data_IF_184686303532
#
_entry.id   IF_184686303532
#
_cell.length_a   1.000
_cell.length_b   1.000
_cell.length_c   1.000
_cell.angle_alpha   90.00
_cell.angle_beta   90.00
_cell.angle_gamma   90.00
#
_symmetry.space_group_name_H-M   'P 1'
#
loop_
_entity.id
_entity.type
_entity.pdbx_description
1 polymer ?
#
# COMPACT_ATOMS: atom_id res chain seq x y z
N UNK A 1 10.49 -40.62 19.66
CA UNK A 1 10.68 -40.83 18.20
C UNK A 1 9.21 -40.18 17.88
N UNK A 2 8.11 -39.28 18.79
CA UNK A 2 7.13 -39.03 18.18
C UNK A 2 7.57 -37.67 17.29
N UNK A 3 8.69 -36.74 17.82
CA UNK A 3 9.07 -35.72 16.53
C UNK A 3 9.49 -35.95 15.21
N UNK A 4 10.32 -36.88 15.05
CA UNK A 4 10.41 -37.89 13.75
C UNK A 4 9.37 -38.08 12.68
N UNK A 5 8.48 -38.45 13.51
CA UNK A 5 7.26 -38.82 12.84
C UNK A 5 6.59 -37.88 12.59
N UNK A 6 6.32 -36.85 13.60
CA UNK A 6 5.67 -35.07 13.01
C UNK A 6 5.97 -34.32 11.78
N UNK A 7 7.35 -34.43 12.16
CA UNK A 7 8.42 -33.81 10.92
C UNK A 7 8.01 -34.63 9.76
N UNK A 8 8.22 -35.97 9.36
CA UNK A 8 7.88 -36.49 8.28
C UNK A 8 7.07 -36.56 7.79
N UNK A 9 5.57 -36.53 8.68
CA UNK A 9 3.86 -35.79 8.27
C UNK A 9 4.25 -34.94 7.64
N UNK A 10 4.24 -33.99 8.37
CA UNK A 10 4.69 -32.23 8.17
C UNK A 10 5.27 -32.19 6.22
N UNK A 11 6.67 -32.55 6.00
CA UNK A 11 7.47 -33.17 4.90
C UNK A 11 6.16 -33.57 3.88
N UNK A 12 5.97 -34.73 4.34
CA UNK A 12 4.85 -35.28 3.28
C UNK A 12 3.42 -34.43 2.95
N UNK A 13 3.25 -34.08 4.14
CA UNK A 13 1.44 -32.76 3.80
C UNK A 13 2.28 -31.55 2.96
N UNK A 14 3.69 -31.09 3.03
CA UNK A 14 4.31 -29.77 2.72
C UNK A 14 4.66 -30.74 0.72
N UNK A 15 5.09 -31.57 0.61
CA UNK A 15 5.26 -32.14 -0.55
C UNK A 15 4.30 -32.36 -1.36
N UNK A 16 2.97 -33.01 -1.15
CA UNK A 16 1.95 -33.14 -1.63
C UNK A 16 0.95 -31.64 -1.87
N UNK A 17 1.15 -30.95 -0.95
CA UNK A 17 0.53 -29.13 -1.61
C UNK A 17 1.61 -28.80 -2.65
N UNK A 18 2.99 -28.65 -2.50
CA UNK A 18 3.62 -28.41 -3.60
C UNK A 18 3.13 -29.20 -4.98
N UNK A 19 3.23 -30.19 -4.68
CA UNK A 19 2.98 -31.17 -6.40
C UNK A 19 1.48 -31.03 -6.86
N UNK A 20 0.57 -31.03 -5.98
CA UNK A 20 -1.09 -30.38 -6.08
C UNK A 20 -0.53 -28.71 -6.78
N UNK A 21 -0.08 -28.30 -6.37
CA UNK A 21 -0.38 -26.53 -6.81
C UNK A 21 0.76 -26.39 -8.40
N UNK A 22 1.80 -27.29 -8.14
CA UNK A 22 2.43 -27.48 -9.97
C UNK A 22 1.53 -27.77 -10.60
N UNK A 23 0.64 -29.04 -10.67
CA UNK A 23 -0.15 -29.98 -11.15
C UNK A 23 -1.38 -29.02 -11.74
N UNK A 24 -2.25 -28.81 -10.60
CA UNK A 24 -2.94 -27.69 -10.67
C UNK A 24 -2.10 -26.53 -10.84
N UNK A 25 -2.64 -25.90 -12.28
CA UNK A 25 -2.13 -24.38 -12.41
C UNK A 25 -2.98 -23.76 -11.80
N UNK A 26 -2.72 -23.21 -10.64
CA UNK A 26 -3.66 -22.43 -10.05
C UNK A 26 -4.31 -21.32 -10.17
N UNK A 27 -5.35 -21.16 -11.15
CA UNK A 27 -6.02 -20.15 -11.27
C UNK A 27 -5.55 -18.53 -10.35
N UNK A 28 -5.13 -17.69 -10.72
CA UNK A 28 -4.66 -16.62 -10.67
C UNK A 28 -6.10 -16.38 -9.24
N UNK A 29 -6.34 -16.71 -8.30
CA UNK A 29 -7.56 -16.01 -7.38
C UNK A 29 -7.94 -14.15 -7.10
N UNK A 30 -6.64 -13.69 -8.00
CA UNK A 30 -7.19 -12.41 -8.31
C UNK A 30 -7.90 -11.87 -8.89
N UNK A 31 -8.83 -12.27 -9.88
CA UNK A 31 -9.92 -12.32 -10.55
C UNK A 31 -11.12 -12.60 -9.51
N UNK A 32 -11.13 -13.16 -8.81
CA UNK A 32 -12.52 -13.72 -7.90
C UNK A 32 -12.02 -12.76 -6.76
N UNK A 33 -10.76 -12.40 -6.23
CA UNK A 33 -10.71 -11.05 -5.24
C UNK A 33 -11.17 -9.87 -5.48
N UNK A 34 -11.04 -10.03 -6.87
CA UNK A 34 -11.64 -8.10 -8.05
C UNK A 34 -13.02 -8.18 -7.93
N UNK A 35 -13.04 -9.50 -8.26
CA UNK A 35 -15.05 -9.74 -8.43
C UNK A 35 -15.71 -9.30 -7.10
N UNK A 36 -15.42 -9.99 -5.95
CA UNK A 36 -15.81 -9.82 -4.49
C UNK A 36 -15.56 -8.66 -4.17
N UNK A 37 -14.23 -8.11 -3.87
CA UNK A 37 -13.65 -6.90 -3.28
C UNK A 37 -14.04 -5.70 -4.08
N UNK A 38 -14.38 -5.88 -5.26
CA UNK A 38 -14.27 -4.42 -5.74
C UNK A 38 -14.71 -3.62 -5.78
N UNK A 39 -16.63 -3.77 -5.49
CA UNK A 39 -17.30 -3.03 -4.81
C UNK A 39 -16.60 -2.58 -3.46
N UNK A 40 -15.37 -2.66 -2.87
CA UNK A 40 -14.95 -1.88 -1.63
C UNK A 40 -13.55 -1.09 -2.17
N UNK A 41 -13.79 -0.47 -3.48
CA UNK A 41 -12.70 0.28 -3.74
C UNK A 41 -11.38 -0.68 -3.58
N UNK A 42 -11.13 -1.72 -4.22
CA UNK A 42 -10.04 -2.64 -3.94
C UNK A 42 -9.38 -2.42 -5.36
N UNK A 43 -8.39 -2.03 -5.93
CA UNK A 43 -7.63 -1.98 -6.76
C UNK A 43 -6.34 -2.71 -6.95
N UNK A 44 -6.13 -3.07 -8.22
CA UNK A 44 -4.92 -3.52 -8.90
C UNK A 44 -3.92 -2.30 -8.45
N UNK A 45 -2.80 -2.62 -8.06
CA UNK A 45 -1.44 -1.96 -8.02
C UNK A 45 -0.61 -2.00 -9.20
N UNK A 46 0.06 -1.03 -10.14
CA UNK A 46 0.69 -1.70 -11.42
C UNK A 46 1.45 -1.72 -10.71
N UNK A 47 2.15 -2.76 -11.68
CA UNK A 47 4.33 -2.99 -11.79
C UNK A 47 5.13 -2.11 -10.75
N UNK A 48 4.55 -0.65 -11.55
CA UNK A 48 5.72 0.37 -11.07
C UNK A 48 5.85 1.01 -9.98
N UNK A 49 4.34 0.86 -9.63
CA UNK A 49 3.99 1.41 -8.05
C UNK A 49 4.32 0.53 -7.02
N UNK A 50 4.23 -0.73 -7.25
CA UNK A 50 4.94 -2.41 -6.72
C UNK A 50 6.05 -1.88 -6.64
N UNK A 51 6.69 -1.42 -6.64
CA UNK A 51 8.39 -1.81 -6.95
C UNK A 51 8.86 -0.17 -6.38
N UNK A 52 7.93 0.75 -6.16
CA UNK A 52 8.14 2.11 -5.07
C UNK A 52 7.17 2.26 -3.92
N UNK A 53 6.58 0.91 -3.87
CA UNK A 53 6.13 0.35 -2.79
C UNK A 53 6.48 0.55 -1.39
N UNK A 54 7.70 -0.19 -1.09
CA UNK A 54 7.97 -0.36 0.04
C UNK A 54 8.91 1.21 0.46
N UNK A 55 9.41 1.95 -0.50
CA UNK A 55 9.74 3.42 -0.22
C UNK A 55 8.08 3.99 0.83
N UNK A 56 7.27 4.12 0.24
CA UNK A 56 5.97 4.62 0.41
C UNK A 56 5.44 4.47 1.69
N UNK A 57 5.38 3.16 1.80
CA UNK A 57 5.21 2.96 3.41
C UNK A 57 5.82 3.27 4.98
N UNK A 58 7.37 3.84 4.36
CA UNK A 58 8.24 3.82 5.67
C UNK A 58 7.67 4.89 6.71
N UNK A 59 6.24 5.85 5.96
CA UNK A 59 5.92 6.38 7.31
C UNK A 59 5.51 5.91 8.61
N UNK A 60 6.20 6.71 9.56
CA UNK A 60 6.46 6.27 11.02
C UNK A 60 5.20 7.01 11.40
N UNK A 61 4.00 8.18 11.22
CA UNK A 61 3.01 8.78 11.55
C UNK A 61 3.59 9.51 12.28
N UNK A 62 4.67 10.36 12.52
CA UNK A 62 4.77 11.35 13.26
C UNK A 62 4.19 12.75 13.21
N UNK A 63 3.36 13.25 12.35
CA UNK A 63 2.65 14.07 11.81
C UNK A 63 3.81 15.61 11.38
N UNK A 64 4.92 15.42 11.73
CA UNK A 64 5.91 16.64 11.49
C UNK A 64 5.61 17.26 9.88
N UNK A 65 4.75 16.67 8.69
CA UNK A 65 4.25 17.34 7.88
C UNK A 65 3.05 17.85 7.39
N UNK A 66 2.43 17.85 8.18
CA UNK A 66 1.03 18.01 8.36
C UNK A 66 1.40 19.51 9.57
N UNK A 67 2.12 19.94 10.23
CA UNK A 67 2.75 20.25 11.43
C UNK A 67 3.55 21.74 10.22
N UNK A 68 4.30 21.12 9.54
CA UNK A 68 5.16 22.48 8.56
C UNK A 68 4.34 22.73 7.29
N UNK A 69 3.17 22.41 6.74
CA UNK A 69 2.15 22.75 5.88
C UNK A 69 1.27 23.37 6.63
N UNK A 70 1.37 23.27 7.59
CA UNK A 70 0.01 24.34 8.15
C UNK A 70 0.69 25.79 8.34
N UNK A 71 2.73 25.68 8.70
CA UNK A 71 3.03 26.42 9.15
C UNK A 71 3.50 27.87 7.35
N UNK A 72 3.81 27.17 6.42
CA UNK A 72 3.23 27.33 5.33
C UNK A 72 1.73 28.32 4.53
N UNK A 73 0.77 28.05 5.81
CA UNK A 73 -0.58 28.64 5.47
C UNK A 73 -1.49 27.17 4.88
N UNK A 74 -1.15 26.47 4.70
CA UNK A 74 -2.12 25.17 4.06
C UNK A 74 -2.57 24.90 5.45
N UNK A 75 -3.78 25.04 5.47
CA UNK A 75 -4.29 24.30 6.52
C UNK A 75 -5.05 22.57 6.29
N UNK A 76 -4.99 22.17 5.16
CA UNK A 76 -5.14 20.72 4.54
C UNK A 76 -3.49 20.49 3.91
N UNK A 77 -2.25 19.95 4.68
CA UNK A 77 -1.72 18.54 4.33
C UNK A 77 -2.49 17.62 4.57
N UNK A 78 -2.94 16.75 3.38
CA UNK A 78 -3.52 15.06 4.23
C UNK A 78 -2.91 14.56 4.82
N UNK A 79 -3.38 13.85 5.72
CA UNK A 79 -2.51 12.76 6.69
C UNK A 79 -2.18 11.86 5.16
N UNK A 80 -1.72 11.96 4.03
CA UNK A 80 -1.55 11.63 2.85
C UNK A 80 -0.88 10.05 2.75
N UNK A 81 0.71 10.63 3.65
CA UNK A 81 1.43 9.37 3.79
C UNK A 81 0.61 8.27 5.11
N UNK A 82 -0.01 8.66 5.83
CA UNK A 82 -0.93 7.70 7.21
C UNK A 82 -1.44 7.25 6.42
N UNK A 83 -2.73 7.79 5.44
CA UNK A 83 -3.46 7.41 4.55
C UNK A 83 -3.53 6.25 3.68
N UNK A 84 -2.02 6.42 3.06
CA UNK A 84 -1.48 5.75 2.11
C UNK A 84 -0.80 4.54 2.48
N UNK A 85 -0.83 4.63 4.28
CA UNK A 85 0.10 3.12 4.59
C UNK A 85 -1.33 2.55 4.99
N UNK A 86 -2.42 2.92 5.33
CA UNK A 86 -3.38 2.47 5.79
C UNK A 86 -4.56 1.79 4.59
N UNK A 87 -4.60 2.76 3.64
CA UNK A 87 -5.80 2.28 2.60
C UNK A 87 -5.10 1.91 1.62
N UNK A 88 -4.16 1.42 1.14
CA UNK A 88 -3.33 0.96 0.29
C UNK A 88 -4.04 0.48 -0.85
N UNK A 89 -4.97 -0.73 -0.18
CA UNK A 89 -5.80 -1.02 -1.26
C UNK A 89 -7.28 -0.33 -1.80
N UNK A 90 -7.61 0.76 -1.27
CA UNK A 90 -8.43 1.79 -1.24
C UNK A 90 -7.92 2.80 -1.40
N UNK A 91 -6.74 3.33 -1.93
CA UNK A 91 -6.84 4.91 -2.16
C UNK A 91 -6.94 5.88 -2.69
N UNK A 92 -8.24 5.22 -3.25
CA UNK A 92 -9.25 6.25 -4.05
C UNK A 92 -10.16 6.72 -2.75
N UNK A 93 -10.13 6.41 -2.01
CA UNK A 93 -10.67 7.04 -0.90
C UNK A 93 -9.96 8.33 0.04
N UNK A 94 -8.74 8.28 -0.24
CA UNK A 94 -7.98 9.04 0.19
C UNK A 94 -7.82 10.51 -1.54
N UNK A 95 -8.54 10.49 -2.58
CA UNK A 95 -8.08 11.57 -3.11
C UNK A 95 -9.34 13.05 -2.95
N UNK A 96 -10.07 12.80 -2.17
CA UNK A 96 -10.90 13.74 -1.21
C UNK A 96 -9.77 14.75 -0.66
N UNK A 97 -8.45 14.19 -0.40
CA UNK A 97 -7.41 14.96 0.50
C UNK A 97 -6.51 15.70 -0.63
N UNK A 98 -6.62 15.54 -1.75
CA UNK A 98 -6.06 16.00 -2.82
C UNK A 98 -6.70 17.32 -3.58
N UNK A 99 -7.97 17.70 -3.05
CA UNK A 99 -8.93 18.51 -3.92
C UNK A 99 -8.66 19.81 -3.56
N UNK A 100 -8.56 20.47 -3.93
CA UNK A 100 -8.00 22.10 -3.75
C UNK A 100 -6.65 22.66 -4.31
N UNK A 101 -6.02 23.46 -3.36
CA UNK A 101 -4.59 24.56 -4.01
C UNK A 101 -3.79 23.02 -3.52
N UNK A 102 -2.77 22.57 -4.13
CA UNK A 102 -1.68 21.70 -4.28
C UNK A 102 -0.91 22.30 -3.03
N UNK A 103 -0.52 21.90 -1.91
CA UNK A 103 0.42 21.89 -1.02
C UNK A 103 1.97 21.67 -1.51
N UNK A 104 2.91 22.56 -0.48
CA UNK A 104 4.15 22.61 -1.21
C UNK A 104 4.61 21.41 -0.19
N UNK A 105 4.49 20.24 -1.09
CA UNK A 105 5.08 18.92 -0.88
C UNK A 105 6.73 18.51 -0.72
N UNK A 106 7.67 19.40 -1.22
CA UNK A 106 8.31 19.82 -1.61
C UNK A 106 9.17 20.32 0.09
N UNK A 107 8.82 21.23 0.79
CA UNK A 107 8.65 22.09 2.16
C UNK A 107 8.48 20.55 3.11
N UNK A 108 7.15 20.29 2.79
CA UNK A 108 6.48 19.03 3.89
C UNK A 108 7.47 18.10 4.19
N UNK A 109 8.05 17.50 2.85
CA UNK A 109 9.29 16.36 3.11
C UNK A 109 10.33 16.28 3.23
N UNK A 110 10.91 17.83 3.18
CA UNK A 110 12.42 18.21 3.90
C UNK A 110 12.18 18.04 4.82
N UNK A 111 10.98 17.90 6.21
CA UNK A 111 11.24 17.58 7.19
C UNK A 111 10.42 16.11 7.62
N UNK A 112 10.89 15.19 7.15
CA UNK A 112 10.20 14.21 6.96
C UNK A 112 11.42 13.37 7.83
N UNK A 113 11.31 12.76 8.76
CA UNK A 113 12.70 11.82 9.51
C UNK A 113 13.18 10.58 8.88
N UNK A 114 12.10 9.75 8.09
CA UNK A 114 12.12 8.70 7.20
C UNK A 114 12.65 9.11 5.84
N UNK A 115 12.56 10.59 5.07
CA UNK A 115 12.26 10.59 3.87
C UNK A 115 11.33 10.49 3.19
N UNK A 116 10.36 10.66 3.31
CA UNK A 116 9.36 9.78 2.68
C UNK A 116 9.32 11.42 1.48
N UNK A 117 8.80 10.76 0.40
CA UNK A 117 8.48 11.49 -0.93
C UNK A 117 7.56 11.64 -1.09
N UNK A 118 6.61 13.05 -0.91
CA UNK A 118 5.26 13.20 -0.32
C UNK A 118 4.54 13.70 -1.47
N UNK A 119 5.52 14.06 -2.75
CA UNK A 119 4.98 14.25 -3.78
C UNK A 119 4.52 12.62 -5.15
N UNK A 120 5.56 11.64 -4.79
CA UNK A 120 5.00 10.41 -5.28
C UNK A 120 4.02 10.11 -4.60
N UNK A 121 3.86 9.83 -3.02
CA UNK A 121 2.85 9.89 -2.76
C UNK A 121 1.51 9.97 -3.17
N UNK A 122 1.56 11.72 -3.86
CA UNK A 122 0.52 12.45 -3.56
C UNK A 122 0.04 11.97 -5.37
N UNK A 123 1.38 11.37 -6.46
CA UNK A 123 1.04 11.02 -7.51
C UNK A 123 0.45 9.62 -7.94
N UNK A 124 0.74 9.17 -6.75
CA UNK A 124 0.20 7.39 -6.72
C UNK A 124 -1.33 7.53 -6.73
N UNK A 125 -1.98 8.12 -5.38
CA UNK A 125 -3.02 8.86 -5.24
C UNK A 125 -3.83 9.02 -5.99
N UNK A 126 -3.15 9.63 -6.59
CA UNK A 126 -4.06 10.78 -7.68
C UNK A 126 -4.36 9.72 -9.50
N UNK A 127 -3.44 9.27 -9.65
CA UNK A 127 -3.56 7.84 -10.45
C UNK A 127 -4.56 6.88 -10.10
N UNK A 128 -4.53 6.50 -8.57
CA UNK A 128 -5.85 5.49 -8.05
C UNK A 128 -7.13 6.24 -7.99
N UNK A 129 -6.80 7.25 -8.09
CA UNK A 129 -8.85 7.98 -7.64
C UNK A 129 -9.33 8.20 -9.17
N UNK A 130 -8.62 7.65 -10.59
CA UNK A 130 -8.81 8.32 -11.60
C UNK A 130 -9.46 7.21 -12.31
N UNK A 131 -9.34 5.90 -11.66
CA UNK A 131 -9.87 4.14 -12.33
C UNK A 131 -11.44 4.34 -11.68
#
# INVERSE_FOLDING_TARGET
MARADSYAKLALAYGLHLARRRLTRARSQLAELFETYGKDGIQAVEPADRDRHPRLITCINCGLCALAAQRLGNTRLPDLASSYMRLYARLSEASSDLEGDEPDFTAASSVCPVGLPLDEVAAVVRRMSRR
#
